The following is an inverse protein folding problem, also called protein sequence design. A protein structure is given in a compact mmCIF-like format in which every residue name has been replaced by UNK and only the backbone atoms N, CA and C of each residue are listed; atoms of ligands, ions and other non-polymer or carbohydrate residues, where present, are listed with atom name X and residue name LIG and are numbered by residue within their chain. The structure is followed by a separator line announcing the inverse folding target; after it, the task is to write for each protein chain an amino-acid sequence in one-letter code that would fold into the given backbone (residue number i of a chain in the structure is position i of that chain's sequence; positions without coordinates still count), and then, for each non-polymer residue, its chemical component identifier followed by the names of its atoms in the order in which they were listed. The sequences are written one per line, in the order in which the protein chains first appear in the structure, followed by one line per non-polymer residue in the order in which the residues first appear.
data_IF_181516858136
#
_entry.id   IF_181516858136
#
_cell.length_a   1.000
_cell.length_b   1.000
_cell.length_c   1.000
_cell.angle_alpha   90.00
_cell.angle_beta   90.00
_cell.angle_gamma   90.00
#
_symmetry.space_group_name_H-M   'P 1'
#
loop_
_entity.id
_entity.type
_entity.pdbx_description
1 polymer ?
#
# COMPACT_ATOMS: atom_id res chain seq x y z
N UNK A 1 15.03 16.78 -21.47
CA UNK A 1 14.30 17.86 -21.49
C UNK A 1 13.60 17.09 -20.11
N UNK A 2 13.79 17.25 -18.61
CA UNK A 2 13.35 17.20 -17.84
C UNK A 2 11.88 16.86 -17.59
N UNK A 3 11.48 15.38 -17.22
CA UNK A 3 10.23 15.51 -17.20
C UNK A 3 9.64 16.93 -16.18
N UNK A 4 8.14 17.08 -16.32
CA UNK A 4 7.36 18.12 -15.35
C UNK A 4 7.49 17.64 -13.89
N UNK A 5 7.06 16.15 -13.35
CA UNK A 5 7.50 15.65 -12.47
C UNK A 5 8.78 15.59 -11.72
N UNK A 6 9.65 15.18 -12.60
CA UNK A 6 11.34 15.57 -12.07
C UNK A 6 11.33 16.83 -11.96
N UNK A 7 10.73 17.97 -12.32
CA UNK A 7 11.31 19.59 -11.80
C UNK A 7 10.12 19.84 -10.95
N UNK A 8 9.11 19.83 -10.86
CA UNK A 8 8.57 19.45 -9.22
C UNK A 8 9.11 18.98 -8.35
N UNK A 9 9.48 17.52 -8.54
CA UNK A 9 10.66 16.70 -7.56
C UNK A 9 11.78 18.16 -6.78
N UNK A 10 12.26 18.43 -7.52
CA UNK A 10 13.64 19.20 -7.29
C UNK A 10 13.03 20.56 -6.67
N UNK A 11 11.88 21.09 -7.02
CA UNK A 11 11.18 22.33 -6.44
C UNK A 11 10.89 22.20 -5.34
N UNK A 12 10.25 21.16 -4.76
CA UNK A 12 10.46 20.33 -3.74
C UNK A 12 11.54 20.13 -2.66
N UNK A 13 12.49 19.41 -3.22
CA UNK A 13 13.73 19.65 -2.80
C UNK A 13 14.64 20.32 -2.23
N UNK A 14 14.43 21.61 -3.23
CA UNK A 14 14.85 22.94 -2.88
C UNK A 14 14.71 23.65 -1.63
N UNK A 15 12.63 24.10 -2.10
CA UNK A 15 11.84 24.94 -1.41
C UNK A 15 10.99 24.51 -0.48
N UNK A 16 10.90 22.96 -0.34
CA UNK A 16 10.05 22.52 0.86
C UNK A 16 8.44 22.47 0.22
N UNK A 17 7.35 22.10 0.50
CA UNK A 17 6.16 22.27 0.44
C UNK A 17 5.51 22.51 1.83
N UNK A 18 3.83 23.32 1.72
CA UNK A 18 2.80 23.04 2.29
C UNK A 18 1.92 22.31 2.39
N UNK A 19 1.34 21.14 3.46
CA UNK A 19 0.16 20.83 3.45
C UNK A 19 -0.59 21.13 4.58
N UNK A 20 -1.60 21.18 4.48
CA UNK A 20 -2.87 21.41 5.38
C UNK A 20 -3.57 19.98 5.81
N UNK A 21 -3.47 19.36 6.78
CA UNK A 21 -3.86 18.15 7.30
C UNK A 21 -5.52 17.97 7.37
N UNK A 22 -6.13 19.19 7.32
CA UNK A 22 -7.64 19.06 7.22
C UNK A 22 -8.17 19.70 5.65
N UNK A 23 -7.54 19.91 4.69
CA UNK A 23 -7.82 19.60 3.32
C UNK A 23 -7.17 18.59 2.69
N UNK A 24 -6.12 17.96 3.18
CA UNK A 24 -5.85 16.59 2.09
C UNK A 24 -6.93 15.64 3.27
N UNK A 25 -7.54 15.90 4.13
CA UNK A 25 -8.19 14.43 4.96
C UNK A 25 -9.52 14.87 4.50
N UNK A 26 -10.22 16.16 4.13
CA UNK A 26 -11.68 16.23 3.42
C UNK A 26 -11.33 15.89 2.05
N UNK A 27 -10.35 16.21 1.61
CA UNK A 27 -10.62 15.67 0.20
C UNK A 27 -10.49 14.20 -0.09
N UNK A 28 -9.28 13.33 0.57
CA UNK A 28 -9.28 12.34 0.47
C UNK A 28 -11.07 11.41 1.08
N UNK A 29 -11.36 12.17 2.04
CA UNK A 29 -12.49 11.53 2.43
C UNK A 29 -13.91 11.44 1.23
N UNK A 30 -13.87 12.96 0.98
CA UNK A 30 -14.54 13.23 -0.72
C UNK A 30 -14.25 12.08 -1.69
N UNK A 31 -13.18 11.90 -2.44
CA UNK A 31 -12.32 11.06 -2.97
C UNK A 31 -12.94 9.46 -2.73
N UNK A 32 -12.84 9.23 -1.42
CA UNK A 32 -13.40 7.85 -0.95
C UNK A 32 -14.60 7.90 -0.97
N UNK A 33 -15.37 8.42 -0.81
CA UNK A 33 -17.18 8.42 -0.97
C UNK A 33 -17.48 7.57 -2.26
N UNK A 34 -16.48 8.21 -3.55
CA UNK A 34 -16.85 7.80 -5.00
C UNK A 34 -15.94 6.21 -5.01
N UNK A 35 -15.46 6.11 -4.50
CA UNK A 35 -14.90 4.49 -4.67
C UNK A 35 -14.76 3.32 -3.67
N UNK A 36 -15.51 4.19 -2.52
CA UNK A 36 -15.97 3.28 -1.27
C UNK A 36 -16.25 1.31 -1.65
N UNK A 37 -17.71 1.65 -2.24
CA UNK A 37 -18.43 1.13 -2.16
C UNK A 37 -17.99 -0.05 -3.08
N UNK A 38 -17.64 -0.05 -4.37
CA UNK A 38 -17.01 -0.44 -5.97
C UNK A 38 -15.55 -1.03 -5.15
N UNK A 39 -14.81 -0.37 -4.51
CA UNK A 39 -13.26 -0.61 -4.36
C UNK A 39 -13.45 -1.49 -3.08
N UNK A 40 -14.20 -1.14 -2.66
CA UNK A 40 -14.53 -2.23 -1.19
C UNK A 40 -15.16 -3.96 -1.33
N UNK A 41 -16.35 -3.85 -2.41
CA UNK A 41 -16.63 -4.99 -3.21
C UNK A 41 -15.73 -5.71 -3.87
N UNK A 42 -14.64 -5.28 -4.47
CA UNK A 42 -13.69 -5.82 -5.40
C UNK A 42 -12.49 -6.45 -4.41
N UNK A 43 -12.28 -5.30 -3.90
CA UNK A 43 -10.77 -6.18 -2.45
C UNK A 43 -11.72 -7.34 -2.15
N UNK A 44 -13.20 -7.57 -1.40
CA UNK A 44 -14.23 -8.44 -1.19
C UNK A 44 -13.61 -10.16 -1.29
N UNK A 45 -14.07 -9.59 -2.59
CA UNK A 45 -14.06 -10.64 -4.06
C UNK A 45 -13.15 -10.84 -4.32
N UNK A 46 -11.83 -10.37 -4.72
CA UNK A 46 -10.49 -10.84 -4.44
C UNK A 46 -10.06 -11.51 -3.59
N UNK A 47 -10.10 -11.03 -2.28
CA UNK A 47 -9.14 -11.54 -0.92
C UNK A 47 -10.24 -12.93 -0.96
N UNK A 48 -11.14 -13.00 -1.07
CA UNK A 48 -12.22 -13.94 -1.11
C UNK A 48 -11.73 -15.20 -1.98
N UNK A 49 -11.41 -15.29 -3.36
CA UNK A 49 -11.10 -15.84 -4.12
C UNK A 49 -9.65 -16.20 -3.93
N UNK A 50 -9.10 -15.36 -3.41
CA UNK A 50 -7.61 -15.73 -2.92
C UNK A 50 -7.32 -16.67 -2.23
N UNK A 51 -8.15 -16.24 -0.78
CA UNK A 51 -8.11 -16.97 -0.07
C UNK A 51 -8.96 -18.94 -0.15
N UNK A 52 -9.59 -18.79 -1.30
CA UNK A 52 -10.36 -20.65 -1.51
C UNK A 52 -8.40 -20.74 -1.97
N UNK A 53 -8.37 -20.35 -3.06
CA UNK A 53 -6.96 -20.49 -4.09
C UNK A 53 -5.95 -21.48 -2.84
N UNK A 54 -5.54 -20.33 -1.64
CA UNK A 54 -4.44 -20.19 -0.90
C UNK A 54 -4.70 -21.72 -0.14
N UNK A 55 -5.88 -21.55 0.39
CA UNK A 55 -6.54 -22.36 1.34
C UNK A 55 -7.04 -23.84 0.50
N UNK A 56 -7.09 -23.81 -0.60
CA UNK A 56 -7.24 -24.84 -1.76
C UNK A 56 -5.71 -25.79 -1.96
N UNK A 57 -4.74 -25.00 -1.89
CA UNK A 57 -3.19 -25.78 -2.21
C UNK A 57 -3.13 -25.91 -1.03
N UNK A 58 -3.25 -25.59 -0.44
CA UNK A 58 -2.29 -25.52 1.40
C UNK A 58 -2.98 -27.22 1.63
N UNK A 59 -4.41 -27.75 1.62
CA UNK A 59 -4.90 -28.98 1.45
C UNK A 59 -4.66 -29.71 0.76
N UNK A 60 -4.60 -28.87 -0.26
CA UNK A 60 -3.77 -30.11 -1.76
C UNK A 60 -2.34 -30.82 -1.46
N UNK A 61 -1.22 -30.22 -0.81
CA UNK A 61 -0.19 -30.21 -0.29
C UNK A 61 0.08 -30.71 0.70
N UNK A 62 -0.50 -30.52 1.88
CA UNK A 62 -0.70 -31.07 3.13
C UNK A 62 -1.78 -31.67 3.82
N UNK A 63 -2.75 -32.23 2.95
CA UNK A 63 -3.86 -32.62 3.30
C UNK A 63 -4.98 -31.99 4.34
N UNK A 64 -6.06 -32.24 4.69
CA UNK A 64 -6.82 -31.49 5.48
C UNK A 64 -6.96 -31.56 6.89
N UNK A 65 -6.41 -32.80 7.10
CA UNK A 65 -6.46 -32.80 8.53
C UNK A 65 -5.24 -32.69 9.06
N UNK A 66 -3.96 -32.33 8.45
CA UNK A 66 -2.90 -32.37 8.63
C UNK A 66 -2.82 -30.51 8.80
N UNK A 67 -3.73 -29.46 7.80
CA UNK A 67 -4.02 -28.49 7.84
C UNK A 67 -5.09 -27.93 8.99
N UNK A 68 -5.98 -28.50 9.22
CA UNK A 68 -6.69 -28.36 10.35
C UNK A 68 -5.63 -28.05 11.61
N UNK A 69 -5.03 -28.88 11.88
CA UNK A 69 -3.91 -29.24 12.93
C UNK A 69 -2.76 -27.79 13.45
N UNK A 70 -2.52 -27.89 11.82
CA UNK A 70 -1.82 -26.22 11.95
C UNK A 70 -2.31 -24.93 12.46
N UNK A 71 -3.57 -25.24 12.30
CA UNK A 71 -4.53 -23.88 12.31
C UNK A 71 -5.09 -23.61 13.62
N UNK A 72 -5.05 -24.59 14.85
CA UNK A 72 -4.96 -24.20 15.97
C UNK A 72 -3.70 -23.33 16.60
N UNK A 73 -5.03 -22.69 16.75
CA UNK A 73 -4.25 -21.13 17.76
C UNK A 73 -3.14 -21.90 18.74
N UNK A 74 -2.72 -22.73 18.89
CA UNK A 74 -1.60 -23.00 19.65
C UNK A 74 -0.46 -22.94 18.90
N UNK A 75 -0.91 -23.68 17.44
CA UNK A 75 0.60 -23.98 16.29
C UNK A 75 0.73 -22.63 15.64
N UNK A 76 0.01 -21.80 15.90
CA UNK A 76 0.12 -19.96 15.01
C UNK A 76 0.69 -19.85 16.08
N UNK A 77 1.39 -19.57 17.17
CA UNK A 77 2.08 -18.74 17.93
C UNK A 77 3.37 -18.81 17.65
N UNK A 78 3.96 -17.83 17.38
CA UNK A 78 5.45 -17.55 17.10
C UNK A 78 6.55 -18.29 17.56
N UNK A 79 6.41 -18.35 18.94
CA UNK A 79 7.19 -19.60 19.80
C UNK A 79 6.88 -20.89 19.71
N UNK A 80 5.87 -21.70 19.46
CA UNK A 80 5.68 -22.81 18.80
C UNK A 80 6.21 -23.01 17.55
N UNK A 81 6.60 -22.13 16.09
CA UNK A 81 7.12 -22.37 15.42
C UNK A 81 8.65 -22.42 15.03
N UNK A 82 9.34 -23.45 14.53
CA UNK A 82 10.90 -23.80 14.36
C UNK A 82 11.46 -22.49 13.23
N UNK A 83 12.69 -21.71 13.34
CA UNK A 83 13.38 -20.20 13.22
C UNK A 83 13.20 -20.64 11.46
N UNK A 84 13.24 -21.87 11.14
CA UNK A 84 13.04 -22.59 9.59
C UNK A 84 11.65 -21.73 9.03
N UNK A 85 10.87 -22.53 10.01
CA UNK A 85 9.50 -22.58 9.27
C UNK A 85 9.25 -20.90 9.53
N UNK A 86 9.42 -19.96 10.67
CA UNK A 86 9.12 -18.68 10.57
C UNK A 86 10.20 -17.73 9.49
N UNK A 87 10.98 -18.22 8.99
CA UNK A 87 12.22 -17.60 8.08
C UNK A 87 11.23 -17.92 6.77
N UNK A 88 10.63 -19.44 5.98
CA UNK A 88 9.82 -19.81 5.56
C UNK A 88 8.36 -18.74 4.81
N UNK A 89 7.78 -18.61 6.13
CA UNK A 89 6.91 -18.14 6.11
C UNK A 89 6.97 -16.76 5.83
N UNK A 90 8.30 -16.18 6.68
CA UNK A 90 8.41 -14.73 6.01
C UNK A 90 9.14 -14.85 4.52
N UNK A 91 9.58 -15.37 3.64
CA UNK A 91 10.10 -15.07 2.65
C UNK A 91 9.03 -15.64 1.84
N UNK A 92 8.09 -16.14 2.11
CA UNK A 92 6.66 -16.35 0.86
C UNK A 92 6.47 -15.03 1.32
N UNK A 93 5.82 -14.70 2.69
CA UNK A 93 4.81 -13.44 2.66
C UNK A 93 5.76 -12.21 1.88
N UNK A 94 6.68 -12.12 2.02
CA UNK A 94 7.95 -10.90 1.30
C UNK A 94 7.27 -11.53 -0.60
N UNK A 95 7.54 -12.50 -0.92
CA UNK A 95 7.48 -12.48 -2.44
C UNK A 95 6.01 -12.46 -2.39
N UNK A 96 5.16 -12.16 -2.10
CA UNK A 96 3.68 -12.65 -2.13
C UNK A 96 2.96 -11.11 -2.33
N UNK A 97 3.14 -10.63 -0.89
CA UNK A 97 2.99 -8.96 -0.84
C UNK A 97 4.00 -8.33 -1.57
N UNK A 98 4.95 -8.38 -2.25
CA UNK A 98 5.53 -7.73 -3.73
C UNK A 98 4.90 -7.98 -5.14
N UNK A 99 4.14 -9.62 -4.92
CA UNK A 99 3.68 -9.95 -5.89
C UNK A 99 2.38 -9.32 -6.10
N UNK A 100 2.07 -8.66 -5.57
CA UNK A 100 0.36 -8.05 -4.78
C UNK A 100 0.38 -6.54 -5.34
N UNK A 101 1.99 -5.91 -5.41
CA UNK A 101 1.71 -4.29 -4.76
C UNK A 101 1.24 -3.83 -5.99
N UNK A 102 0.97 -4.38 -7.30
CA UNK A 102 0.64 -3.67 -8.90
C UNK A 102 -0.98 -3.52 -8.45
N UNK A 103 -1.71 -4.33 -8.08
CA UNK A 103 -2.99 -4.54 -7.45
C UNK A 103 -3.40 -3.15 -6.55
N UNK A 104 -2.60 -3.02 -5.67
CA UNK A 104 -2.30 -1.74 -4.69
C UNK A 104 -2.33 -0.36 -5.54
N UNK A 105 -1.03 -0.62 -6.40
CA UNK A 105 -0.85 0.66 -7.54
C UNK A 105 -2.69 1.10 -8.81
N UNK A 106 -3.33 0.08 -8.79
CA UNK A 106 -3.92 0.28 -9.53
C UNK A 106 -5.77 0.59 -8.43
N UNK A 107 -5.62 0.21 -7.23
CA UNK A 107 -6.70 0.71 -6.16
C UNK A 107 -6.36 2.27 -6.19
N UNK A 108 -4.85 2.94 -5.90
CA UNK A 108 -4.85 4.28 -6.26
C UNK A 108 -4.84 4.70 -7.57
N UNK A 109 -5.11 4.41 -8.74
CA UNK A 109 -5.41 4.69 -9.94
C UNK A 109 -6.77 4.95 -10.00
N UNK A 110 -7.73 3.96 -9.42
CA UNK A 110 -9.31 4.13 -9.18
C UNK A 110 -9.58 5.47 -8.57
N UNK A 111 -8.61 5.74 -7.38
CA UNK A 111 -9.40 6.86 -6.59
C UNK A 111 -8.52 8.26 -7.41
N UNK A 112 -7.69 8.10 -8.11
CA UNK A 112 -7.18 8.93 -9.61
C UNK A 112 -8.65 9.43 -10.68
N UNK A 113 -8.75 7.68 -11.25
CA UNK A 113 -10.23 8.29 -11.65
C UNK A 113 -11.44 8.87 -11.31
N UNK A 114 -11.92 8.39 -10.05
CA UNK A 114 -13.04 8.78 -9.32
C UNK A 114 -12.84 10.55 -9.08
N UNK A 115 -11.54 11.10 -8.97
CA UNK A 115 -11.29 12.36 -8.85
C UNK A 115 -11.89 13.32 -10.11
N UNK A 116 -11.50 12.42 -11.39
CA UNK A 116 -11.97 13.28 -12.40
C UNK A 116 -13.30 12.69 -12.84
N UNK A 117 -14.08 12.24 -12.24
CA UNK A 117 -15.35 11.37 -12.75
C UNK A 117 -15.13 10.25 -14.47
N UNK A 118 -14.11 10.06 -14.31
CA UNK A 118 -13.38 8.77 -15.52
C UNK A 118 -14.07 7.75 -15.17
N UNK A 119 -14.77 6.52 -15.87
CA UNK A 119 -15.27 5.30 -15.56
C UNK A 119 -13.81 4.64 -15.54
N UNK A 120 -13.98 3.50 -13.65
CA UNK A 120 -12.89 2.61 -13.57
C UNK A 120 -13.92 1.84 -13.89
N UNK A 121 -12.97 0.36 -14.18
CA UNK A 121 -13.52 -1.07 -14.25
C UNK A 121 -12.57 -1.85 -13.33
N UNK A 122 -13.25 -3.00 -12.98
CA UNK A 122 -12.06 -4.29 -12.74
C UNK A 122 -10.86 -4.43 -13.29
N UNK A 123 -10.43 -4.41 -14.26
CA UNK A 123 -9.46 -4.29 -15.29
C UNK A 123 -8.12 -3.26 -15.19
N UNK A 124 -9.25 -2.06 -14.43
CA UNK A 124 -7.74 -0.66 -13.83
C UNK A 124 -7.22 -1.56 -12.83
N UNK A 125 -7.55 -2.24 -11.83
CA UNK A 125 -6.79 -2.52 -10.80
C UNK A 125 -5.98 -3.47 -11.26
N UNK A 126 -5.51 -4.20 -12.84
CA UNK A 126 -4.71 -5.38 -13.21
C UNK A 126 -3.65 -4.64 -13.86
N UNK A 127 -3.73 -3.15 -14.18
CA UNK A 127 -3.43 -2.36 -14.81
C UNK A 127 -1.97 -2.63 -15.30
N UNK A 128 -1.75 -2.51 -13.86
CA UNK A 128 0.24 -2.50 -13.21
C UNK A 128 0.61 -3.69 -13.31
N UNK A 129 -0.14 -4.82 -13.60
CA UNK A 129 0.69 -6.05 -13.75
C UNK A 129 1.40 -6.07 -15.06
N UNK A 130 1.13 -4.78 -15.76
CA UNK A 130 2.03 -4.85 -16.94
C UNK A 130 3.37 -4.45 -17.25
N UNK A 131 4.09 -5.01 -17.94
CA UNK A 131 5.50 -4.11 -17.57
C UNK A 131 5.37 -2.47 -18.55
N UNK A 132 6.04 -1.90 -18.26
CA UNK A 132 7.18 -2.02 -16.98
C UNK A 132 7.19 -1.63 -15.55
N UNK A 133 5.56 -1.55 -15.18
CA UNK A 133 5.42 -1.03 -13.84
C UNK A 133 5.71 -2.19 -12.90
N UNK A 134 5.23 -3.39 -13.09
CA UNK A 134 4.94 -4.67 -12.52
C UNK A 134 6.61 -4.54 -12.18
N UNK A 135 7.52 -4.72 -12.33
CA UNK A 135 9.11 -4.71 -11.98
C UNK A 135 9.66 -3.67 -10.84
N UNK A 136 9.47 -2.81 -11.27
CA UNK A 136 9.13 -1.44 -10.48
C UNK A 136 8.82 -1.22 -9.15
N UNK A 137 7.81 -1.89 -9.23
CA UNK A 137 6.42 -2.18 -7.95
C UNK A 137 7.18 -3.72 -7.22
N UNK A 138 7.30 -4.38 -7.91
CA UNK A 138 7.64 -5.77 -7.26
C UNK A 138 9.10 -5.33 -6.58
N UNK A 139 10.22 -4.68 -7.08
CA UNK A 139 11.45 -4.23 -6.57
C UNK A 139 11.06 -3.67 -5.76
N UNK A 140 10.87 -2.56 -6.14
CA UNK A 140 10.58 -1.68 -4.51
C UNK A 140 9.62 -2.06 -3.29
N UNK A 141 8.78 -2.67 -3.46
CA UNK A 141 8.34 -3.34 -2.27
C UNK A 141 9.02 -4.43 -2.20
N UNK A 142 9.55 -4.97 -2.79
CA UNK A 142 10.52 -6.28 -2.33
C UNK A 142 11.52 -5.40 -1.51
N UNK A 143 12.45 -4.58 -2.00
CA UNK A 143 13.49 -3.94 -1.07
C UNK A 143 12.71 -3.39 0.32
N UNK A 144 11.84 -2.87 0.62
CA UNK A 144 11.32 -2.37 1.46
C UNK A 144 10.47 -3.31 2.60
N UNK A 145 10.41 -4.62 2.20
CA UNK A 145 9.53 -5.63 2.72
C UNK A 145 11.11 -6.62 3.45
N UNK A 146 12.02 -6.38 3.06
CA UNK A 146 13.49 -6.76 3.57
C UNK A 146 13.81 -6.30 4.77
N UNK A 147 13.57 -5.00 3.97
CA UNK A 147 14.58 -4.00 5.01
C UNK A 147 13.81 -3.98 6.89
N UNK A 148 11.97 -3.64 6.16
CA UNK A 148 11.50 -3.92 7.27
C UNK A 148 11.48 -4.84 7.74
N UNK A 149 11.19 -6.30 7.34
CA UNK A 149 11.45 -7.33 8.35
C UNK A 149 12.46 -7.83 8.68
N UNK A 150 13.37 -7.65 8.26
CA UNK A 150 14.77 -7.85 8.82
C UNK A 150 14.93 -6.69 10.14
N UNK A 151 14.39 -5.72 9.98
CA UNK A 151 14.23 -4.58 11.72
C UNK A 151 13.66 -4.83 12.44
N UNK A 152 12.51 -5.42 11.90
CA UNK A 152 11.06 -5.87 12.98
C UNK A 152 11.85 -7.51 13.44
N UNK A 153 12.62 -8.38 13.32
CA UNK A 153 13.24 -9.61 13.61
C UNK A 153 13.93 -8.91 14.51
N UNK A 154 15.03 -7.62 14.57
CA UNK A 154 15.83 -7.75 15.48
C UNK A 154 15.08 -6.73 16.53
N UNK A 155 13.87 -6.34 16.47
CA UNK A 155 12.90 -5.76 17.61
C UNK A 155 12.70 -6.87 18.17
N UNK A 156 11.62 -7.83 17.32
CA UNK A 156 11.45 -8.80 18.07
C UNK A 156 12.19 -9.92 18.87
N UNK A 157 13.79 -9.91 18.62
CA UNK A 157 14.64 -10.57 19.41
C UNK A 157 14.68 -9.58 20.51
N UNK A 158 14.73 -8.32 20.50
CA UNK A 158 14.89 -7.47 21.65
C UNK A 158 13.79 -7.29 22.52
N UNK A 159 12.83 -7.67 22.24
CA UNK A 159 11.43 -8.22 23.40
C UNK A 159 10.80 -6.72 23.42
N UNK A 160 10.55 -5.51 22.92
CA UNK A 160 10.76 -4.66 22.74
C UNK A 160 8.96 -4.71 21.80
N UNK A 161 7.93 -4.86 21.82
CA UNK A 161 6.87 -4.52 21.28
C UNK A 161 6.36 -3.58 20.74
N UNK A 162 6.70 -2.23 21.79
CA UNK A 162 6.37 -1.08 21.26
C UNK A 162 7.42 -0.61 19.79
N UNK A 163 8.39 -1.03 19.65
CA UNK A 163 9.46 -0.28 18.82
C UNK A 163 8.94 -1.00 17.41
N UNK A 164 8.48 -2.87 17.20
CA UNK A 164 7.44 -2.80 16.24
C UNK A 164 6.38 -2.29 15.55
N UNK A 165 5.69 -1.51 16.83
CA UNK A 165 4.46 -0.90 16.14
C UNK A 165 5.25 0.55 15.55
N UNK A 166 5.83 1.09 15.96
CA UNK A 166 7.15 2.20 15.60
C UNK A 166 7.22 2.00 14.26
N UNK A 167 8.16 1.09 14.12
CA UNK A 167 8.56 0.53 12.94
C UNK A 167 7.76 0.38 11.81
N UNK A 168 6.69 -0.15 12.30
CA UNK A 168 5.28 -0.39 11.19
C UNK A 168 4.93 0.83 10.78
N UNK A 169 4.64 1.99 11.66
CA UNK A 169 4.36 3.26 11.18
C UNK A 169 5.75 4.65 10.43
N UNK A 170 7.02 3.92 10.92
CA UNK A 170 7.71 4.63 10.16
C UNK A 170 8.21 3.95 8.88
N UNK A 171 7.95 3.33 8.22
CA UNK A 171 7.92 2.57 7.78
C UNK A 171 6.84 3.13 6.16
N UNK A 172 5.95 2.43 6.81
CA UNK A 172 4.45 3.13 6.25
C UNK A 172 4.42 4.98 5.95
N UNK A 173 4.81 5.66 6.68
CA UNK A 173 4.68 6.82 6.27
C UNK A 173 6.22 7.28 5.18
N UNK A 174 7.48 6.65 5.75
CA UNK A 174 8.72 7.03 4.46
C UNK A 174 8.09 6.74 3.49
N UNK A 175 7.56 5.42 2.87
CA UNK A 175 7.01 4.48 1.83
C UNK A 175 5.85 4.78 1.65
N UNK A 176 5.18 6.22 1.56
CA UNK A 176 3.70 6.36 1.11
C UNK A 176 3.27 6.59 -0.09
N UNK A 177 4.37 7.69 -0.63
CA UNK A 177 4.45 8.21 -2.19
C UNK A 177 5.25 7.16 -2.89
N UNK A 178 5.60 6.06 -2.34
CA UNK A 178 6.28 5.10 -3.12
C UNK A 178 5.48 4.66 -4.68
N UNK A 179 4.65 4.42 -4.20
CA UNK A 179 3.79 3.54 -5.10
C UNK A 179 2.97 4.47 -5.84
N UNK A 180 2.69 6.12 -5.53
CA UNK A 180 2.09 6.94 -6.75
C UNK A 180 3.45 7.61 -7.64
N UNK A 181 4.71 7.45 -7.11
CA UNK A 181 5.56 8.22 -7.36
C UNK A 181 6.43 6.81 -9.06
N UNK A 182 5.84 5.78 -8.44
CA UNK A 182 6.36 4.95 -9.33
C UNK A 182 4.87 5.23 -10.82
N UNK A 183 3.74 4.87 -9.85
CA UNK A 183 3.02 4.53 -11.47
C UNK A 183 2.41 6.19 -12.14
N UNK A 184 2.36 7.34 -11.61
CA UNK A 184 2.12 8.73 -12.17
C UNK A 184 3.65 9.37 -12.22
N UNK A 185 4.61 9.35 -11.23
CA UNK A 185 5.39 9.73 -11.81
C UNK A 185 6.63 9.45 -12.68
N UNK A 186 6.46 7.81 -12.74
CA UNK A 186 6.90 7.23 -14.30
C UNK A 186 8.61 6.61 -13.61
N UNK A 187 8.87 6.72 -12.25
CA UNK A 187 9.94 6.69 -11.45
C UNK A 187 10.37 5.23 -11.41
N UNK A 188 11.82 4.63 -11.43
CA UNK A 188 12.32 3.03 -10.94
C UNK A 188 12.02 3.65 -9.84
N UNK A 189 12.07 1.86 -9.35
CA UNK A 189 11.81 1.61 -7.72
C UNK A 189 12.92 1.56 -7.03
N UNK A 190 14.33 2.69 -6.89
CA UNK A 190 15.26 2.78 -6.19
C UNK A 190 15.08 4.69 -5.85
N UNK A 191 14.84 5.12 -7.42
CA UNK A 191 14.37 6.47 -7.38
C UNK A 191 13.47 6.40 -6.22
N UNK A 192 11.91 6.10 -6.69
CA UNK A 192 10.77 6.00 -6.04
C UNK A 192 10.77 6.12 -4.69
N UNK A 193 11.53 4.59 -4.22
CA UNK A 193 11.96 4.82 -2.56
C UNK A 193 12.68 6.45 -1.68
N UNK A 194 14.03 6.67 -2.47
CA UNK A 194 15.01 7.80 -1.85
C UNK A 194 14.09 8.87 -2.20
N UNK A 195 13.21 9.40 -3.08
CA UNK A 195 11.94 10.30 -3.55
C UNK A 195 10.68 10.56 -2.62
N UNK A 196 10.36 9.68 -2.27
CA UNK A 196 9.48 9.66 -0.65
C UNK A 196 9.88 9.84 0.14
N UNK A 197 11.27 9.40 1.01
CA UNK A 197 12.18 9.33 1.62
C UNK A 197 12.38 10.80 1.73
N UNK A 198 13.18 11.52 0.94
CA UNK A 198 12.93 12.56 1.12
C UNK A 198 12.26 13.88 1.05
N UNK A 199 11.26 13.88 0.34
CA UNK A 199 9.51 14.25 0.40
C UNK A 199 8.60 14.46 1.43
N UNK A 200 8.71 13.13 2.21
CA UNK A 200 8.20 13.16 3.74
C UNK A 200 9.25 13.87 4.37
N UNK A 201 10.67 13.31 5.04
CA UNK A 201 10.97 14.48 5.70
C UNK A 201 10.76 15.93 5.74
N UNK A 202 10.41 16.38 4.47
CA UNK A 202 10.23 17.74 4.93
C UNK A 202 8.92 18.17 5.81
N UNK A 203 7.68 17.46 5.89
CA UNK A 203 6.45 17.81 6.59
C UNK A 203 6.28 16.25 7.41
N UNK A 204 7.06 15.08 8.31
CA UNK A 204 6.84 14.09 8.48
C UNK A 204 5.65 13.89 9.73
N UNK A 205 5.39 14.98 10.52
CA UNK A 205 4.43 15.35 11.60
C UNK A 205 3.04 15.13 11.00
N UNK A 206 2.78 15.83 10.09
CA UNK A 206 0.95 15.88 9.22
C UNK A 206 1.06 14.88 8.29
N UNK A 207 2.26 14.33 8.16
CA UNK A 207 2.15 12.93 7.09
C UNK A 207 1.18 11.61 7.87
N UNK A 208 2.14 11.47 9.06
CA UNK A 208 2.28 11.01 10.09
C UNK A 208 0.85 10.62 10.74
N UNK A 209 0.18 12.12 10.62
CA UNK A 209 -1.21 12.04 11.40
C UNK A 209 -1.67 11.46 10.69
N UNK A 210 -1.54 11.94 9.20
CA UNK A 210 -2.76 11.40 7.83
C UNK A 210 -3.10 9.95 8.06
N UNK A 211 -1.45 9.38 8.34
CA UNK A 211 -1.54 7.18 8.16
C UNK A 211 -2.23 7.10 9.81
N UNK A 212 -2.22 7.69 10.62
CA UNK A 212 -2.73 7.19 11.94
C UNK A 212 -3.99 7.51 11.63
N UNK A 213 -4.75 8.12 11.64
CA UNK A 213 -6.25 8.34 11.44
C UNK A 213 -6.96 7.49 9.88
N UNK A 214 -5.79 7.50 9.24
CA UNK A 214 -6.64 6.63 7.74
C UNK A 214 -6.39 5.35 8.46
N UNK A 215 -4.95 4.86 9.35
CA UNK A 215 -5.31 3.56 10.28
C UNK A 215 -6.78 3.22 11.38
N UNK A 216 -7.03 4.55 11.84
CA UNK A 216 -8.07 4.44 12.81
C UNK A 216 -9.42 4.44 11.61
N UNK A 217 -9.54 5.01 10.81
CA UNK A 217 -10.55 4.59 9.79
C UNK A 217 -10.75 3.07 9.57
N UNK A 218 -9.30 2.52 9.28
CA UNK A 218 -10.15 1.01 8.60
C UNK A 218 -10.23 0.35 10.55
N UNK A 219 -9.87 0.35 11.42
CA UNK A 219 -10.41 0.07 12.57
C UNK A 219 -11.77 0.02 12.80
N UNK A 220 -12.24 0.77 11.94
CA UNK A 220 -13.56 1.51 12.32
C UNK A 220 -14.59 0.29 11.71
N UNK A 221 -13.73 -0.17 10.50
CA UNK A 221 -14.61 -1.19 9.70
C UNK A 221 -14.40 -2.74 10.64
N UNK A 222 -13.88 -2.46 11.18
CA UNK A 222 -14.04 -4.02 12.11
C UNK A 222 -15.11 -4.26 12.86
N UNK A 223 -15.89 -3.27 13.26
CA UNK A 223 -16.68 -2.73 13.51
C UNK A 223 -18.29 -3.84 13.24
N UNK A 224 -17.88 -3.82 11.84
CA UNK A 224 -18.60 -4.29 10.86
C UNK A 224 -18.46 -5.51 10.48
N UNK A 225 -18.54 -6.63 12.03
CA UNK A 225 -18.14 -7.63 11.39
C UNK A 225 -17.13 -8.64 10.59
N UNK A 226 -15.82 -7.81 10.25
CA UNK A 226 -14.81 -7.34 9.65
C UNK A 226 -14.78 -7.78 8.15
N UNK A 227 -15.79 -7.46 7.56
CA UNK A 227 -16.58 -7.18 6.05
C UNK A 227 -16.10 -5.55 6.33
N UNK A 228 -16.52 -5.30 6.90
CA UNK A 228 -16.36 -3.33 7.23
C UNK A 228 -15.02 -2.67 6.48
N UNK A 229 -14.11 -4.00 7.08
CA UNK A 229 -12.57 -3.63 6.56
C UNK A 229 -12.48 -3.36 4.76
N UNK A 230 -13.33 -4.12 4.15
CA UNK A 230 -12.57 -4.03 2.84
C UNK A 230 -13.80 -2.94 2.75
N UNK A 231 -14.44 -2.27 3.02
CA UNK A 231 -15.32 -0.85 2.35
C UNK A 231 -14.33 0.26 3.13
N UNK A 232 -13.46 0.11 4.52
CA UNK A 232 -12.81 1.36 4.80
C UNK A 232 -11.78 1.13 4.24
N UNK A 233 -11.04 0.07 3.28
CA UNK A 233 -9.46 0.03 2.50
C UNK A 233 -9.29 1.05 1.85
N UNK A 234 -10.76 1.63 1.09
CA UNK A 234 -10.30 2.07 0.08
C UNK A 234 -9.87 3.54 0.21
N UNK A 235 -10.24 3.95 1.92
CA UNK A 235 -10.32 5.17 2.10
C UNK A 235 -8.45 5.20 2.37
N UNK A 236 -7.68 4.35 2.90
CA UNK A 236 -5.83 4.58 2.48
C UNK A 236 -5.89 4.59 0.88
N UNK A 237 -6.00 4.30 -0.24
CA UNK A 237 -5.81 4.33 -1.47
C UNK A 237 -6.26 5.88 -1.65
N UNK A 238 -7.28 6.48 -1.11
CA UNK A 238 -8.24 7.77 -1.54
C UNK A 238 -6.93 8.61 -0.82
N UNK A 239 -6.71 8.16 0.45
CA UNK A 239 -5.62 9.08 1.19
C UNK A 239 -3.89 9.45 0.47
N UNK A 240 -3.86 8.11 0.00
CA UNK A 240 -2.65 7.95 -0.41
C UNK A 240 -2.06 8.80 -2.14
N UNK A 241 -3.38 8.61 -3.10
CA UNK A 241 -3.69 9.44 -4.06
C UNK A 241 -3.65 11.06 -4.10
N UNK A 242 -4.01 11.61 -2.91
CA UNK A 242 -4.64 13.10 -2.28
C UNK A 242 -3.31 13.71 -2.24
N UNK A 243 -2.23 12.65 -0.93
CA UNK A 243 -1.12 13.10 -0.55
C UNK A 243 -0.65 13.86 -2.07
N UNK A 244 -0.23 12.59 -2.67
CA UNK A 244 0.81 12.81 -3.97
C UNK A 244 0.15 13.72 -4.84
N UNK A 245 -1.40 13.89 -5.43
CA UNK A 245 -1.71 15.51 -5.82
C UNK A 245 -1.54 16.68 -5.16
N UNK A 246 -1.65 16.79 -4.04
CA UNK A 246 -1.55 17.75 -3.28
C UNK A 246 0.03 18.40 -3.14
N UNK A 247 1.30 17.04 -2.82
CA UNK A 247 2.52 17.56 -3.21
C UNK A 247 2.94 17.38 -4.06
N UNK A 248 2.73 16.94 -4.96
CA UNK A 248 3.72 16.76 -6.62
C UNK A 248 2.58 17.75 -7.64
N UNK A 249 0.98 17.09 -7.41
CA UNK A 249 0.05 17.31 -8.86
C UNK A 249 0.43 16.52 -9.93
N UNK A 250 -0.56 16.45 -10.77
CA UNK A 250 -0.50 16.09 -12.25
C UNK A 250 -0.58 17.48 -13.38
N UNK A 251 -0.03 17.12 -14.18
CA UNK A 251 0.44 17.86 -15.29
C UNK A 251 -0.83 17.73 -16.22
N UNK A 252 -1.70 18.80 -16.25
CA UNK A 252 -2.79 19.47 -17.16
C UNK A 252 -2.63 19.14 -18.52
N UNK A 253 -1.38 18.87 -19.19
CA UNK A 253 -1.26 19.10 -20.43
C UNK A 253 -1.07 17.36 -20.88
N UNK A 254 -0.94 16.60 -20.24
CA UNK A 254 -0.63 14.91 -20.22
C UNK A 254 -2.02 14.58 -20.28
N UNK A 255 -2.74 15.27 -19.41
CA UNK A 255 -4.23 14.49 -19.15
C UNK A 255 -5.18 14.71 -20.71
N UNK A 256 -4.96 15.70 -21.33
CA UNK A 256 -5.74 15.74 -22.44
C UNK A 256 -5.03 14.66 -23.61
N UNK A 257 -3.74 14.43 -23.46
CA UNK A 257 -3.27 13.06 -24.44
C UNK A 257 -3.48 11.65 -23.98
N UNK A 258 -3.84 11.65 -23.10
CA UNK A 258 -4.41 10.15 -22.27
C UNK A 258 -5.84 9.96 -23.04
N UNK A 259 -6.84 10.73 -23.31
CA UNK A 259 -8.02 11.07 -23.78
C UNK A 259 -8.58 10.83 -24.91
N UNK A 260 -7.21 11.34 -25.62
CA UNK A 260 -7.66 10.78 -26.78
C UNK A 260 -6.85 9.35 -27.55
#
# INVERSE_FOLDING_TARGET
MMNTTQNRIERIKNNGYELDFGTVFNHAFENYKKIALYGGLVLFVFFFLLSIVVFGVIIAIFGSAATLEFLKPENLRPEALSLNILLIISAVSILIGSSLSPFTAGLIKMAYCAERDEEFHVSTMFEFFKAPYFKELFIATLLVSIVSSSLSAIIDYAQIPILGFVNTLTVSLFTILMIPLIIFGKLKAVEAIQTSLMIVSKQPLILLGLIVVGTFAIMVGLVGCCIGIFFTFPFLYSLNYVIYSEIIGFDTEIDQEATL
#
